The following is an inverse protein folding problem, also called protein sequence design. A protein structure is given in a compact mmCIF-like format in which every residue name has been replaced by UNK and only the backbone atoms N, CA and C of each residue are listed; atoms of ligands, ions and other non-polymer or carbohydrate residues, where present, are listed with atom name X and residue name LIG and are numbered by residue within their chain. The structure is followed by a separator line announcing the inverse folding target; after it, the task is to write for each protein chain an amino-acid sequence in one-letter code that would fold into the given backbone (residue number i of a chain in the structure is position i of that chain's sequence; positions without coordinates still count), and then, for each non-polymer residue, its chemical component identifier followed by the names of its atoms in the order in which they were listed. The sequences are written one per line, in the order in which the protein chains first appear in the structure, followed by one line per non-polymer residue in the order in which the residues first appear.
data_IF_423211662112
#
_entry.id   IF_423211662112
#
_cell.length_a   1.000
_cell.length_b   1.000
_cell.length_c   1.000
_cell.angle_alpha   90.00
_cell.angle_beta   90.00
_cell.angle_gamma   90.00
#
_symmetry.space_group_name_H-M   'P 1'
#
loop_
_entity.id
_entity.type
_entity.pdbx_description
1 polymer ?
#
# COMPACT_ATOMS: atom_id res chain seq x y z
N UNK A 1 -13.68 -2.42 -12.23
CA UNK A 1 -12.69 -1.16 -12.13
C UNK A 1 -12.13 -0.92 -14.23
N UNK A 2 -12.56 0.45 -14.64
CA UNK A 2 -12.54 0.55 -16.11
C UNK A 2 -11.05 1.19 -15.95
N UNK A 3 -10.54 1.60 -14.90
CA UNK A 3 -9.20 2.52 -15.17
C UNK A 3 -7.93 1.37 -15.52
N UNK A 4 -7.66 1.80 -17.06
CA UNK A 4 -7.15 0.69 -17.89
C UNK A 4 -5.33 1.14 -16.84
N UNK A 5 -4.79 2.77 -16.67
CA UNK A 5 -3.80 3.07 -16.26
C UNK A 5 -3.61 2.48 -14.77
N UNK A 6 -5.02 2.46 -14.07
CA UNK A 6 -4.54 1.37 -12.60
C UNK A 6 -3.97 0.02 -13.24
N UNK A 7 -4.49 -0.70 -14.02
CA UNK A 7 -4.77 -1.89 -14.40
C UNK A 7 -3.05 -2.65 -14.68
N UNK A 8 -2.53 -1.44 -15.20
CA UNK A 8 -0.89 -1.50 -15.73
C UNK A 8 -0.31 -1.02 -14.59
N UNK A 9 -0.52 0.00 -13.76
CA UNK A 9 0.28 0.06 -12.54
C UNK A 9 -0.02 -1.16 -11.39
N UNK A 10 -0.87 -2.14 -11.52
CA UNK A 10 -1.65 -3.25 -10.55
C UNK A 10 -1.11 -4.63 -11.47
N UNK A 11 -0.52 -4.09 -12.07
CA UNK A 11 -0.04 -5.24 -13.10
C UNK A 11 1.19 -6.78 -12.01
N UNK A 12 2.20 -6.00 -11.48
CA UNK A 12 3.00 -6.33 -10.17
C UNK A 12 2.05 -7.74 -9.94
N UNK A 13 1.02 -7.57 -9.45
CA UNK A 13 0.17 -8.32 -8.39
C UNK A 13 0.16 -9.55 -8.90
N UNK A 14 -0.38 -9.46 -10.25
CA UNK A 14 -0.24 -11.16 -10.87
C UNK A 14 0.92 -11.71 -11.47
N UNK A 15 1.89 -10.83 -11.34
CA UNK A 15 3.33 -11.46 -10.91
C UNK A 15 3.71 -11.81 -9.46
N UNK A 16 3.19 -11.43 -8.60
CA UNK A 16 3.49 -11.76 -7.38
C UNK A 16 2.18 -13.60 -6.90
N UNK A 17 0.92 -13.27 -7.43
CA UNK A 17 0.27 -14.03 -7.57
C UNK A 17 0.90 -15.61 -8.55
N UNK A 18 1.08 -15.53 -9.79
CA UNK A 18 0.99 -16.66 -10.32
C UNK A 18 3.09 -16.70 -10.59
N UNK A 19 3.58 -15.97 -10.22
CA UNK A 19 5.10 -15.84 -10.70
C UNK A 19 6.17 -16.65 -9.65
N UNK A 20 7.29 -17.08 -10.45
CA UNK A 20 7.98 -17.86 -9.96
C UNK A 20 9.03 -16.93 -8.64
N UNK A 21 8.67 -15.37 -8.64
CA UNK A 21 8.96 -14.56 -7.76
C UNK A 21 9.52 -15.07 -6.75
N UNK A 22 8.99 -15.79 -6.00
CA UNK A 22 9.44 -16.14 -4.45
C UNK A 22 10.39 -16.77 -4.44
N UNK A 23 11.29 -17.92 -5.21
CA UNK A 23 12.18 -18.59 -5.76
C UNK A 23 13.17 -17.50 -5.73
N UNK A 24 13.36 -16.57 -6.40
CA UNK A 24 14.04 -15.07 -6.69
C UNK A 24 14.25 -14.27 -5.55
N UNK A 25 13.16 -14.14 -4.85
CA UNK A 25 13.19 -13.11 -3.38
C UNK A 25 13.67 -13.69 -2.68
N UNK A 26 13.27 -14.93 -2.13
CA UNK A 26 13.93 -15.93 -0.99
C UNK A 26 15.23 -16.16 -1.16
N UNK A 27 15.85 -15.94 -2.23
CA UNK A 27 17.28 -16.81 -2.13
C UNK A 27 18.19 -15.93 -0.92
N UNK A 28 19.00 -16.63 -0.41
CA UNK A 28 19.81 -16.31 0.51
C UNK A 28 19.23 -14.82 1.80
N UNK A 29 18.07 -16.36 2.69
CA UNK A 29 17.30 -16.05 3.78
C UNK A 29 16.92 -14.39 3.35
N UNK A 30 16.25 -14.24 2.15
CA UNK A 30 15.34 -12.82 1.76
C UNK A 30 16.39 -11.94 1.39
N UNK A 31 17.86 -12.43 1.35
CA UNK A 31 18.80 -10.80 1.40
C UNK A 31 18.49 -10.11 0.22
N UNK A 32 18.37 -9.97 -0.91
CA UNK A 32 18.03 -9.47 -2.62
C UNK A 32 17.09 -8.44 -1.82
N UNK A 33 15.92 -9.28 -1.14
CA UNK A 33 14.67 -8.46 -1.57
C UNK A 33 14.63 -7.13 -0.26
N UNK A 34 16.13 -7.94 1.03
CA UNK A 34 15.67 -6.69 2.04
C UNK A 34 16.87 -5.51 1.34
N UNK A 35 17.80 -5.71 0.78
CA UNK A 35 18.84 -4.94 -0.12
C UNK A 35 18.14 -3.96 -1.17
N UNK A 36 17.50 -4.51 -2.14
CA UNK A 36 16.54 -4.00 -3.21
C UNK A 36 15.40 -2.79 -2.38
N UNK A 37 15.29 -3.29 -0.93
CA UNK A 37 13.84 -2.25 -0.02
C UNK A 37 14.78 -1.34 0.51
N UNK A 38 15.97 -1.71 1.44
CA UNK A 38 16.80 -0.63 2.05
C UNK A 38 17.62 0.59 1.07
N UNK A 39 17.75 -0.04 -0.24
CA UNK A 39 18.20 0.32 -1.52
C UNK A 39 17.36 1.47 -1.61
N UNK A 40 16.00 1.36 -1.35
CA UNK A 40 14.37 2.33 -2.03
C UNK A 40 14.73 3.40 -1.03
N UNK A 41 14.64 2.74 0.45
CA UNK A 41 14.64 4.06 1.49
C UNK A 41 15.67 4.51 2.16
N UNK A 42 16.84 3.87 1.57
CA UNK A 42 18.12 4.86 1.57
C UNK A 42 18.15 6.62 1.04
N UNK A 43 17.00 6.44 -0.14
CA UNK A 43 16.41 7.72 -0.57
C UNK A 43 16.15 8.44 0.43
N UNK A 44 15.74 8.60 1.40
CA UNK A 44 14.94 9.22 2.44
C UNK A 44 15.48 9.73 3.34
N UNK A 45 15.48 11.14 3.12
CA UNK A 45 16.61 11.92 4.05
C UNK A 45 16.40 12.01 5.81
N UNK A 46 15.37 10.79 6.29
CA UNK A 46 15.50 10.51 7.16
C UNK A 46 15.95 9.08 7.61
N UNK A 47 16.02 8.16 6.95
CA UNK A 47 15.80 6.80 6.80
C UNK A 47 17.70 6.90 7.42
N UNK A 48 18.27 5.71 8.25
CA UNK A 48 19.22 5.54 9.18
C UNK A 48 19.47 3.79 9.49
N UNK A 49 20.48 3.82 10.11
CA UNK A 49 21.34 2.37 10.34
C UNK A 49 20.20 1.82 11.25
N UNK A 50 19.16 2.09 12.37
CA UNK A 50 18.57 1.65 13.05
C UNK A 50 16.62 1.20 12.40
N UNK A 51 16.47 1.94 11.65
CA UNK A 51 15.72 1.46 10.31
C UNK A 51 15.95 0.66 9.41
N UNK A 52 17.05 0.54 8.80
CA UNK A 52 17.05 -0.43 7.89
C UNK A 52 17.65 -1.86 8.75
N UNK A 53 18.40 -2.05 9.82
CA UNK A 53 18.30 -2.73 11.19
C UNK A 53 17.18 -3.98 11.25
N UNK A 54 16.48 -2.77 11.46
CA UNK A 54 14.85 -3.19 11.55
C UNK A 54 13.97 -4.09 10.46
N UNK A 55 14.02 -3.26 8.88
CA UNK A 55 13.64 -3.39 7.85
C UNK A 55 14.11 -5.16 7.58
N UNK A 56 15.50 -5.35 7.98
CA UNK A 56 16.57 -6.49 7.98
C UNK A 56 15.75 -7.90 8.58
N UNK A 57 15.36 -7.27 9.96
CA UNK A 57 14.93 -8.20 10.49
C UNK A 57 14.06 -8.81 10.03
N UNK A 58 12.60 -7.72 9.80
CA UNK A 58 11.35 -8.29 10.17
C UNK A 58 11.40 -9.08 8.74
N UNK A 59 12.24 -8.73 7.62
CA UNK A 59 12.08 -9.41 6.58
C UNK A 59 13.04 -10.68 6.35
N UNK A 60 13.71 -10.79 7.06
CA UNK A 60 14.93 -11.85 6.84
C UNK A 60 14.72 -12.96 7.85
N UNK A 61 13.14 -13.01 8.54
CA UNK A 61 12.72 -14.30 8.94
C UNK A 61 11.78 -15.12 8.41
N UNK A 62 12.75 -16.17 8.45
CA UNK A 62 11.89 -17.61 7.59
C UNK A 62 10.57 -17.69 6.95
N UNK A 63 10.18 -17.30 6.14
CA UNK A 63 8.44 -17.64 5.28
C UNK A 63 8.24 -16.08 5.38
N UNK A 64 9.15 -15.07 5.56
CA UNK A 64 8.25 -13.68 5.75
C UNK A 64 7.91 -13.03 4.20
N UNK A 65 8.49 -13.28 3.72
CA UNK A 65 8.33 -13.12 2.37
C UNK A 65 7.47 -14.00 1.88
N UNK A 66 7.39 -15.21 1.46
CA UNK A 66 6.30 -15.93 1.13
C UNK A 66 5.16 -16.21 1.46
N UNK A 67 4.89 -15.55 2.80
CA UNK A 67 3.47 -15.08 4.02
C UNK A 67 3.48 -13.60 2.83
N UNK A 68 3.73 -12.77 2.75
CA UNK A 68 3.62 -11.32 2.34
C UNK A 68 2.89 -11.77 0.75
N UNK A 69 3.30 -12.87 -0.30
CA UNK A 69 3.19 -13.15 -1.33
C UNK A 69 2.25 -14.04 -1.18
N UNK A 70 1.70 -14.67 -0.44
CA UNK A 70 0.41 -15.66 -0.09
C UNK A 70 -0.57 -14.83 -0.03
N UNK A 71 -0.48 -13.53 0.48
CA UNK A 71 -1.66 -12.93 0.47
C UNK A 71 -2.27 -12.07 -1.04
N UNK A 72 -0.83 -11.94 -1.94
CA UNK A 72 -1.64 -11.86 -3.41
C UNK A 72 -2.37 -13.03 -3.94
N UNK A 73 -2.04 -14.56 -3.45
CA UNK A 73 -2.52 -15.50 -4.08
C UNK A 73 -4.08 -15.88 -3.82
N UNK A 74 -4.20 -15.41 -2.44
CA UNK A 74 -5.14 -15.70 -1.72
C UNK A 74 -6.19 -14.94 -2.01
N UNK A 75 -5.96 -13.45 -2.27
CA UNK A 75 -6.91 -12.26 -2.25
C UNK A 75 -7.02 -11.89 -3.88
N UNK A 76 -6.19 -11.97 -5.01
CA UNK A 76 -6.24 -11.57 -5.96
C UNK A 76 -6.81 -12.96 -6.49
N UNK A 77 -7.87 -12.74 -7.91
CA UNK A 77 -8.56 -13.59 -8.61
C UNK A 77 -7.99 -13.82 -9.48
N UNK A 78 -7.50 -15.06 -10.34
CA UNK A 78 -7.43 -15.26 -12.01
C UNK A 78 -8.10 -13.82 -12.89
N UNK A 79 -7.17 -13.37 -13.79
CA UNK A 79 -7.19 -12.04 -14.16
C UNK A 79 -8.90 -12.26 -15.24
N UNK A 80 -9.15 -13.49 -15.36
CA UNK A 80 -9.89 -14.00 -16.47
C UNK A 80 -11.32 -14.24 -15.77
N UNK A 81 -10.68 -14.98 -14.56
CA UNK A 81 -12.04 -15.17 -13.61
C UNK A 81 -12.19 -13.63 -12.60
N UNK A 82 -12.26 -12.45 -13.10
CA UNK A 82 -12.73 -11.58 -12.17
C UNK A 82 -13.82 -10.99 -12.84
N UNK A 83 -15.06 -11.44 -11.95
CA UNK A 83 -16.54 -10.59 -12.10
C UNK A 83 -16.93 -9.62 -11.86
N UNK A 84 -17.74 -8.76 -11.82
CA UNK A 84 -18.41 -7.39 -10.89
C UNK A 84 -18.95 -7.99 -9.45
N UNK A 85 -18.83 -9.27 -9.34
CA UNK A 85 -19.75 -9.95 -8.31
C UNK A 85 -18.20 -10.23 -7.04
N UNK A 86 -17.49 -9.98 -8.10
CA UNK A 86 -15.84 -9.96 -7.20
C UNK A 86 -15.66 -8.64 -6.58
N UNK A 87 -16.42 -7.41 -6.83
CA UNK A 87 -15.89 -6.56 -5.99
C UNK A 87 -15.64 -6.33 -4.83
N UNK A 88 -15.41 -5.93 -3.85
CA UNK A 88 -15.34 -6.27 -2.24
C UNK A 88 -15.11 -4.72 -2.00
N UNK A 89 -15.25 -3.58 -1.62
CA UNK A 89 -16.98 -3.14 -0.86
C UNK A 89 -17.66 -3.51 -2.08
N UNK A 90 -19.05 -4.65 -1.43
CA UNK A 90 -20.11 -4.27 -2.18
C UNK A 90 -20.91 -2.88 -2.97
N UNK A 91 -21.27 -2.89 -3.75
CA UNK A 91 -21.20 -1.16 -4.40
C UNK A 91 -22.78 -0.48 -3.44
N UNK A 92 -23.32 -0.49 -2.57
CA UNK A 92 -24.14 -0.30 -1.69
C UNK A 92 -23.20 -0.53 -0.32
N UNK A 93 -21.90 -0.97 -0.01
CA UNK A 93 -21.77 -0.72 1.22
C UNK A 93 -21.11 0.70 1.31
N UNK A 94 -21.44 1.42 2.60
CA UNK A 94 -21.04 2.40 3.09
C UNK A 94 -20.54 2.80 4.74
N UNK A 95 -19.70 3.54 5.36
CA UNK A 95 -19.93 3.36 6.16
C UNK A 95 -19.70 5.21 6.97
N UNK A 96 -20.30 5.09 8.35
CA UNK A 96 -21.13 6.69 8.92
C UNK A 96 -19.42 6.74 9.47
N UNK A 97 -18.69 5.95 9.88
CA UNK A 97 -17.13 5.93 10.68
C UNK A 97 -16.78 7.11 10.48
N UNK A 98 -16.14 7.92 10.76
CA UNK A 98 -14.92 9.45 10.78
C UNK A 98 -13.97 8.58 9.89
N UNK A 99 -13.83 9.13 9.21
CA UNK A 99 -12.64 8.25 7.87
C UNK A 99 -11.48 9.30 7.24
N UNK A 100 -10.15 9.31 7.71
CA UNK A 100 -8.82 10.07 6.98
C UNK A 100 -8.58 9.19 6.00
N UNK A 101 -8.55 9.67 5.35
CA UNK A 101 -7.15 9.38 3.71
C UNK A 101 -6.35 9.95 4.11
N UNK A 102 -5.01 9.79 4.40
CA UNK A 102 -3.71 10.51 3.53
C UNK A 102 -3.29 10.32 2.40
N UNK A 103 -3.04 10.86 1.28
CA UNK A 103 -3.02 10.43 -0.06
C UNK A 103 -1.58 11.48 -0.40
N UNK A 104 -0.43 10.88 -0.91
CA UNK A 104 0.33 11.21 -1.51
C UNK A 104 0.40 11.48 -2.79
N UNK A 105 0.36 12.43 -3.51
CA UNK A 105 -0.15 13.07 -4.93
C UNK A 105 0.84 12.55 -5.72
N UNK A 106 2.09 12.33 -5.73
CA UNK A 106 2.85 11.57 -6.33
C UNK A 106 2.67 10.26 -6.34
N UNK A 107 1.88 9.58 -6.22
CA UNK A 107 1.63 7.94 -5.98
C UNK A 107 1.94 7.58 -7.18
N UNK A 108 2.89 6.57 -7.67
CA UNK A 108 2.21 5.80 -8.96
C UNK A 108 2.34 4.58 -8.84
N UNK A 109 1.25 4.24 -7.97
CA UNK A 109 0.88 2.71 -7.34
C UNK A 109 -0.41 2.22 -7.46
N UNK A 110 -1.39 3.69 -7.10
CA UNK A 110 -2.45 4.16 -7.03
C UNK A 110 -2.94 5.13 -7.63
N UNK A 111 -4.21 5.50 -8.59
CA UNK A 111 -4.74 6.54 -9.82
C UNK A 111 -5.02 7.39 -8.18
N UNK A 112 -5.47 8.75 -8.54
CA UNK A 112 -5.85 9.61 -7.66
C UNK A 112 -7.49 9.51 -7.72
N UNK A 113 -8.00 8.69 -9.15
CA UNK A 113 -9.51 8.81 -9.00
C UNK A 113 -9.97 7.71 -8.00
N UNK A 114 -9.50 6.85 -7.15
CA UNK A 114 -9.56 6.52 -6.12
C UNK A 114 -10.28 7.23 -5.34
N UNK A 115 -9.82 8.25 -5.00
CA UNK A 115 -10.48 9.39 -3.85
C UNK A 115 -11.37 9.77 -3.96
N UNK A 116 -11.90 9.89 -5.10
CA UNK A 116 -13.70 10.20 -5.48
C UNK A 116 -14.24 8.73 -5.45
N UNK A 117 -13.61 7.80 -5.79
CA UNK A 117 -14.69 6.32 -5.45
C UNK A 117 -14.73 6.15 -4.20
N UNK A 118 -13.33 6.34 -3.21
CA UNK A 118 -14.09 6.51 -1.56
C UNK A 118 -15.11 6.91 -1.19
N UNK A 119 -14.79 8.44 -1.74
CA UNK A 119 -16.01 9.45 -0.86
C UNK A 119 -17.46 8.35 -1.43
N UNK A 120 -17.73 7.86 -2.34
CA UNK A 120 -18.43 7.35 -2.32
C UNK A 120 -19.36 5.96 -1.22
N UNK A 121 -18.09 5.57 -0.34
CA UNK A 121 -18.23 4.54 0.63
C UNK A 121 -18.23 5.25 1.78
N UNK A 122 -17.91 6.52 1.94
CA UNK A 122 -17.51 6.81 3.60
C UNK A 122 -18.31 8.51 3.53
N UNK A 123 -19.09 8.27 4.26
CA UNK A 123 -19.43 9.46 4.13
C UNK A 123 -19.13 10.72 5.30
N UNK A 124 -18.52 10.59 6.18
CA UNK A 124 -17.46 11.26 6.66
C UNK A 124 -15.94 11.04 6.76
N UNK A 125 -15.52 11.55 5.26
CA UNK A 125 -14.43 11.34 4.55
C UNK A 125 -13.96 12.53 4.59
N UNK A 126 -12.61 12.61 5.67
CA UNK A 126 -11.62 13.40 5.11
C UNK A 126 -10.34 13.28 4.66
N UNK A 127 -9.95 13.92 3.26
CA UNK A 127 -8.72 13.55 2.42
C UNK A 127 -7.66 14.33 2.83
N UNK A 128 -6.26 14.26 3.39
CA UNK A 128 -5.14 15.24 3.18
C UNK A 128 -4.05 14.54 2.20
N UNK A 129 -4.07 15.58 1.51
CA UNK A 129 -3.06 15.82 0.37
C UNK A 129 -1.59 15.95 0.91
N UNK A 130 -1.15 14.89 0.48
CA UNK A 130 0.49 15.72 0.82
C UNK A 130 1.64 15.59 -0.93
N UNK A 131 1.89 16.99 -1.22
CA UNK A 131 2.37 17.00 -2.34
C UNK A 131 3.68 16.36 -2.34
N UNK A 132 3.84 16.27 -3.93
CA UNK A 132 5.49 15.25 -4.01
C UNK A 132 5.74 14.02 -3.59
N UNK A 133 4.56 13.94 -2.07
CA UNK A 133 4.60 12.41 -1.69
C UNK A 133 4.21 11.10 -2.22
N UNK A 134 4.70 9.99 -2.16
CA UNK A 134 4.55 8.65 -2.96
C UNK A 134 3.71 8.18 -2.23
N UNK A 135 3.76 6.74 -2.86
CA UNK A 135 2.96 6.01 -2.73
C UNK A 135 3.08 5.63 -0.59
N UNK A 136 4.08 5.97 -0.11
CA UNK A 136 4.34 5.21 1.35
C UNK A 136 5.07 7.04 2.04
N UNK A 137 3.26 7.77 2.39
CA UNK A 137 3.11 8.53 3.05
C UNK A 137 3.74 9.07 4.26
N UNK A 138 3.67 7.58 5.37
CA UNK A 138 4.06 7.23 6.65
C UNK A 138 5.74 6.88 6.85
N UNK A 139 5.97 6.64 5.50
CA UNK A 139 8.05 6.95 5.10
C UNK A 139 8.85 7.41 4.65
N UNK A 140 7.91 8.52 4.05
CA UNK A 140 8.27 9.58 3.49
C UNK A 140 8.27 11.32 3.99
N UNK A 141 7.24 10.87 4.92
CA UNK A 141 6.62 12.26 5.73
C UNK A 141 5.79 11.97 6.86
N UNK A 142 6.55 11.16 7.87
CA UNK A 142 6.14 10.80 9.08
C UNK A 142 6.00 11.89 10.08
N UNK A 143 6.62 12.82 10.27
CA UNK A 143 6.35 14.03 10.95
C UNK A 143 4.56 14.23 10.84
N UNK A 144 4.71 14.55 9.27
CA UNK A 144 3.35 15.60 8.96
C UNK A 144 2.35 14.29 9.11
N UNK A 145 2.61 12.83 9.08
CA UNK A 145 1.27 12.07 8.78
C UNK A 145 0.82 12.07 10.33
N UNK A 146 1.40 11.75 11.05
CA UNK A 146 1.72 11.76 12.62
C UNK A 146 0.91 12.63 13.29
N UNK A 147 0.98 14.08 12.63
CA UNK A 147 0.45 15.21 13.63
C UNK A 147 -1.17 15.50 12.41
N UNK A 148 -1.10 14.70 11.30
CA UNK A 148 -2.68 15.37 11.11
C UNK A 148 -3.29 13.98 11.72
N UNK A 149 -2.37 12.71 11.69
CA UNK A 149 -3.84 11.76 12.41
C UNK A 149 -3.99 12.09 14.06
N UNK A 150 -2.76 12.68 14.90
CA UNK A 150 -3.10 12.64 16.37
C UNK A 150 -4.42 14.35 16.06
N UNK A 151 -4.52 14.84 15.47
CA UNK A 151 -5.22 15.94 15.01
C UNK A 151 -6.66 15.15 14.41
N UNK A 152 -6.90 14.83 13.68
CA UNK A 152 -8.23 13.93 13.20
C UNK A 152 -8.76 13.31 14.74
N UNK A 153 -7.52 12.32 15.35
CA UNK A 153 -8.39 11.74 16.55
C UNK A 153 -8.79 12.56 17.56
N UNK A 154 -7.94 13.67 17.61
CA UNK A 154 -8.28 14.85 19.31
C UNK A 154 -9.19 15.43 18.76
N UNK A 155 -9.79 15.74 17.73
CA UNK A 155 -10.92 17.03 16.72
C UNK A 155 -12.33 16.18 16.78
N UNK A 156 -12.00 14.72 16.51
CA UNK A 156 -13.41 13.80 16.52
C UNK A 156 -13.40 14.15 15.35
N UNK A 157 -14.62 13.52 13.84
CA UNK A 157 -14.55 13.43 12.77
C UNK A 157 -15.89 14.73 12.70
N UNK A 158 -15.85 15.59 13.63
CA UNK A 158 -16.74 16.80 13.36
C UNK A 158 -16.44 17.47 12.32
#
# INVERSE_FOLDING_TARGET
QTNETQRERSSYMYSMRDGDLNRSMTQNNNQRVCDNICRGLSKLPHFNEDMERTFRQGLGVPGAIDAGINWYRANIPPVDAITDEDFWPGKHASTSVPSLLIWGDADLTFVSEFIDDLAGYAENLRVHHLPEVGHSPMLEQPVEVNAVIRHFLATGAG
#
